data_IF_969611170038
#
_entry.id   IF_969611170038
#
_cell.length_a   1.000
_cell.length_b   1.000
_cell.length_c   1.000
_cell.angle_alpha   90.00
_cell.angle_beta   90.00
_cell.angle_gamma   90.00
#
_symmetry.space_group_name_H-M   'P 1'
#
loop_
_entity.id
_entity.type
_entity.pdbx_description
1 polymer ?
#
# COMPACT_ATOMS: atom_id res chain seq x y z
N UNK A 1 5.98 -7.40 0.05
CA UNK A 1 7.18 -6.49 -0.24
C UNK A 1 7.05 -5.33 0.47
N UNK A 2 6.36 -4.56 0.11
CA UNK A 2 6.21 -3.28 0.60
C UNK A 2 5.75 -3.29 2.23
N UNK A 3 4.39 -3.95 2.90
CA UNK A 3 4.69 -4.13 4.56
C UNK A 3 5.82 -4.72 5.19
N UNK A 4 6.65 -5.52 4.69
CA UNK A 4 7.99 -5.56 5.01
C UNK A 4 9.04 -4.71 5.41
N UNK A 5 9.24 -3.52 4.34
CA UNK A 5 10.22 -2.29 4.72
C UNK A 5 9.58 -1.72 5.78
N UNK A 6 8.72 -1.54 5.73
CA UNK A 6 7.46 -0.48 6.27
C UNK A 6 7.94 -1.58 7.98
N UNK A 7 7.95 -2.29 8.58
CA UNK A 7 7.65 -3.59 9.29
C UNK A 7 9.21 -3.44 10.08
N UNK A 8 10.24 -3.33 9.11
CA UNK A 8 11.58 -3.45 9.41
C UNK A 8 12.12 -1.95 9.90
N UNK A 9 11.51 -0.74 9.35
CA UNK A 9 12.09 0.51 9.85
C UNK A 9 10.91 0.61 10.42
N UNK A 10 10.27 0.06 11.27
CA UNK A 10 9.39 0.36 12.38
C UNK A 10 9.68 -0.48 13.76
N UNK A 11 10.92 -1.09 13.66
CA UNK A 11 11.25 -1.77 14.75
C UNK A 11 9.88 -3.05 15.17
N UNK A 12 8.95 -3.56 14.62
CA UNK A 12 7.89 -4.21 14.83
C UNK A 12 8.70 -6.04 15.33
N UNK A 13 8.09 -6.01 16.50
CA UNK A 13 8.08 -7.68 17.63
C UNK A 13 8.31 -8.29 16.24
N UNK A 14 9.10 -8.99 16.60
CA UNK A 14 9.12 -10.60 15.35
C UNK A 14 10.29 -10.31 13.92
N UNK A 15 10.44 -9.38 13.89
CA UNK A 15 10.87 -8.65 12.55
C UNK A 15 12.61 -8.33 13.40
N UNK A 16 14.13 -8.67 11.94
CA UNK A 16 14.85 -7.97 12.31
C UNK A 16 14.55 -6.58 12.24
N UNK A 17 15.64 -6.03 13.06
CA UNK A 17 16.09 -4.44 13.66
C UNK A 17 16.73 -3.97 12.99
N UNK A 18 17.68 -4.42 11.91
CA UNK A 18 18.34 -3.77 11.68
C UNK A 18 18.38 -2.88 10.61
N UNK A 19 17.43 -2.24 10.22
CA UNK A 19 17.08 -0.75 9.91
C UNK A 19 16.62 -0.04 10.60
N UNK A 20 15.73 -0.38 11.88
CA UNK A 20 15.03 0.46 12.93
C UNK A 20 16.60 0.83 13.43
N UNK A 21 17.42 0.16 13.77
CA UNK A 21 19.15 0.34 14.79
C UNK A 21 20.20 1.17 13.57
N UNK A 22 19.98 1.31 12.05
CA UNK A 22 20.07 2.39 11.19
C UNK A 22 19.56 3.41 11.12
N UNK A 23 18.84 3.59 12.04
CA UNK A 23 17.82 4.56 12.22
C UNK A 23 16.76 5.07 10.91
N UNK A 24 16.63 4.00 9.84
CA UNK A 24 15.80 4.34 8.93
C UNK A 24 13.75 4.02 9.43
N UNK A 25 13.50 5.18 8.71
CA UNK A 25 11.79 5.35 8.91
C UNK A 25 11.12 5.14 7.47
N UNK A 26 10.11 4.80 7.52
CA UNK A 26 9.48 5.07 5.63
C UNK A 26 8.80 6.29 5.87
N UNK A 27 9.01 7.07 4.73
CA UNK A 27 8.80 8.70 4.52
C UNK A 27 7.04 8.65 3.88
N UNK A 28 7.62 7.96 2.73
CA UNK A 28 6.63 8.12 1.31
C UNK A 28 6.36 6.70 0.34
N UNK A 29 4.70 6.55 1.01
CA UNK A 29 4.43 5.34 -0.05
C UNK A 29 3.51 6.13 -0.98
N UNK A 30 4.30 5.10 -2.45
CA UNK A 30 3.45 5.77 -3.60
C UNK A 30 3.78 7.37 -4.07
N UNK A 31 4.71 7.79 -3.69
CA UNK A 31 4.79 9.99 -3.31
C UNK A 31 5.08 9.99 -4.82
N UNK A 32 4.58 10.75 -6.10
CA UNK A 32 4.83 11.37 -7.05
C UNK A 32 5.83 12.60 -6.70
N UNK A 33 6.67 12.85 -7.66
CA UNK A 33 7.23 13.91 -7.55
C UNK A 33 7.91 14.10 -8.72
N UNK A 34 8.48 15.38 -9.30
CA UNK A 34 9.51 15.69 -10.25
C UNK A 34 10.78 15.29 -9.97
N UNK A 35 11.47 14.95 -11.03
CA UNK A 35 13.10 14.86 -10.95
C UNK A 35 13.68 16.21 -11.77
N UNK A 36 14.86 16.36 -11.60
CA UNK A 36 15.69 17.64 -11.88
C UNK A 36 15.51 18.42 -13.66
N UNK A 37 14.99 17.11 -14.00
CA UNK A 37 14.29 17.02 -15.40
C UNK A 37 13.19 17.54 -16.06
N UNK A 38 12.40 17.72 -14.94
CA UNK A 38 10.86 17.70 -14.74
C UNK A 38 9.58 16.30 -15.10
N UNK A 39 10.71 15.35 -15.07
CA UNK A 39 10.42 14.05 -15.33
C UNK A 39 9.65 13.38 -14.37
N UNK A 40 7.97 12.91 -14.36
CA UNK A 40 7.94 12.44 -12.77
C UNK A 40 8.41 10.95 -12.84
N UNK A 41 8.56 10.69 -11.33
CA UNK A 41 8.98 9.82 -10.14
C UNK A 41 8.05 9.76 -8.99
N UNK A 42 7.66 7.92 -8.90
CA UNK A 42 6.97 7.58 -8.33
C UNK A 42 7.38 6.16 -7.72
N UNK A 43 8.22 6.02 -6.44
CA UNK A 43 8.72 5.17 -5.98
C UNK A 43 7.63 4.68 -5.24
N UNK A 44 7.71 3.58 -4.91
CA UNK A 44 6.73 2.54 -4.15
C UNK A 44 7.13 3.00 -2.78
N UNK A 45 7.99 3.13 -2.31
CA UNK A 45 8.28 3.46 -0.70
C UNK A 45 9.76 4.03 -1.08
N UNK A 46 9.52 4.94 -0.08
CA UNK A 46 10.87 6.04 0.26
C UNK A 46 11.48 5.83 1.31
N UNK A 47 12.41 5.39 1.82
CA UNK A 47 12.78 5.15 3.57
C UNK A 47 14.06 6.02 3.42
N UNK A 48 14.42 6.60 4.61
CA UNK A 48 15.39 7.53 4.81
C UNK A 48 15.71 7.41 6.07
N UNK A 49 17.07 7.74 6.97
CA UNK A 49 17.92 7.65 8.17
C UNK A 49 18.23 9.06 7.63
N UNK A 50 18.33 9.88 9.10
CA UNK A 50 18.96 11.21 9.81
C UNK A 50 20.28 10.89 10.16
N UNK A 51 20.86 9.17 10.45
CA UNK A 51 21.78 8.80 11.14
C UNK A 51 23.06 8.12 10.05
N UNK A 52 22.51 7.79 8.92
CA UNK A 52 23.26 7.27 7.85
C UNK A 52 23.43 8.72 6.61
N UNK A 53 22.49 9.54 7.40
CA UNK A 53 22.40 10.37 6.03
C UNK A 53 21.54 10.23 4.67
N UNK A 54 21.05 9.44 4.48
CA UNK A 54 21.00 8.63 3.40
C UNK A 54 19.08 7.76 3.03
N UNK A 55 18.94 7.71 1.69
CA UNK A 55 17.52 7.43 1.29
C UNK A 55 17.16 6.78 0.57
N UNK A 56 16.86 5.84 0.46
CA UNK A 56 16.62 4.53 -0.31
C UNK A 56 15.16 4.98 -0.87
N UNK A 57 15.11 4.94 -2.37
CA UNK A 57 14.00 4.93 -3.46
C UNK A 57 13.87 3.20 -3.88
N UNK A 58 12.33 2.48 -3.30
CA UNK A 58 12.21 1.72 -4.15
C UNK A 58 11.56 1.44 -4.91
N UNK A 59 11.58 0.94 -6.02
CA UNK A 59 10.89 0.52 -7.00
C UNK A 59 10.79 -0.93 -6.75
N UNK A 60 9.69 -1.61 -6.51
CA UNK A 60 8.89 -2.89 -6.54
C UNK A 60 8.34 -3.51 -7.37
N UNK A 61 8.78 -4.69 -7.80
CA UNK A 61 8.32 -5.95 -8.90
C UNK A 61 7.83 -6.84 -8.46
N UNK A 62 6.68 -6.96 -8.20
CA UNK A 62 5.55 -7.93 -8.57
C UNK A 62 5.66 -9.03 -9.44
N UNK A 63 6.12 -8.50 -10.50
CA UNK A 63 6.50 -9.42 -11.76
C UNK A 63 8.24 -9.67 -12.26
N UNK A 64 8.55 -9.86 -13.79
CA UNK A 64 9.72 -10.07 -13.42
C UNK A 64 10.27 -8.90 -14.60
N UNK A 65 9.19 -7.45 -15.19
CA UNK A 65 9.41 -6.88 -16.01
C UNK A 65 10.08 -5.52 -15.34
N UNK A 66 11.35 -5.04 -15.75
CA UNK A 66 11.44 -3.64 -15.47
C UNK A 66 11.44 -2.73 -16.49
N UNK A 67 10.81 -1.54 -16.49
CA UNK A 67 10.63 -0.39 -17.33
C UNK A 67 12.15 0.39 -17.39
N UNK A 68 12.39 0.60 -18.69
CA UNK A 68 14.25 0.67 -19.12
C UNK A 68 13.64 2.53 -18.78
N UNK A 69 12.45 3.07 -19.25
CA UNK A 69 11.92 4.41 -19.29
C UNK A 69 12.40 5.05 -17.50
N UNK A 70 11.32 3.80 -17.37
CA UNK A 70 11.34 4.36 -15.59
C UNK A 70 12.45 4.35 -15.13
N UNK A 71 13.50 3.35 -15.16
CA UNK A 71 14.97 3.04 -14.59
C UNK A 71 15.47 4.42 -14.75
N UNK A 72 15.45 5.04 -16.06
CA UNK A 72 16.05 6.55 -16.64
C UNK A 72 15.08 7.66 -16.08
N UNK A 73 14.35 7.73 -15.46
CA UNK A 73 13.77 8.73 -14.63
C UNK A 73 14.20 8.81 -13.62
N UNK A 74 14.42 7.52 -12.89
CA UNK A 74 14.55 7.04 -11.33
C UNK A 74 16.90 7.47 -10.92
N UNK A 75 17.13 7.31 -12.31
CA UNK A 75 18.70 7.92 -12.33
C UNK A 75 18.82 9.59 -12.40
N UNK A 76 18.01 10.25 -12.88
CA UNK A 76 18.41 11.78 -12.83
C UNK A 76 17.46 11.95 -11.63
N UNK A 77 17.19 11.73 -10.45
CA UNK A 77 17.01 12.02 -9.24
C UNK A 77 18.25 12.42 -8.56
N UNK A 78 18.02 13.51 -8.38
CA UNK A 78 19.03 14.44 -7.52
C UNK A 78 18.62 14.76 -6.09
N UNK A 79 19.85 14.95 -4.98
CA UNK A 79 19.39 15.18 -3.66
C UNK A 79 18.46 16.57 -3.37
N UNK A 80 18.37 17.42 -4.36
CA UNK A 80 17.96 18.66 -4.36
C UNK A 80 16.52 18.45 -4.49
N UNK A 81 16.11 17.42 -5.79
CA UNK A 81 14.80 16.64 -6.16
C UNK A 81 14.02 16.26 -4.23
N UNK A 82 14.77 15.23 -4.00
CA UNK A 82 14.65 15.00 -2.60
C UNK A 82 14.04 15.53 -1.63
N UNK A 83 14.97 16.71 -1.38
CA UNK A 83 14.54 17.75 -0.74
C UNK A 83 13.50 18.95 -0.58
N UNK A 84 13.44 19.24 -1.83
CA UNK A 84 12.54 20.25 -2.45
C UNK A 84 11.14 19.47 -2.92
N UNK A 85 11.13 18.42 -3.47
CA UNK A 85 9.79 17.98 -4.06
C UNK A 85 9.22 16.97 -3.81
N UNK A 86 10.31 15.58 -2.76
CA UNK A 86 9.78 14.64 -2.16
C UNK A 86 10.29 15.03 -0.33
N UNK A 87 10.20 16.99 0.22
CA UNK A 87 9.96 16.88 1.42
C UNK A 87 10.65 16.20 2.20
N UNK A 88 12.30 15.42 1.59
CA UNK A 88 12.91 14.82 2.40
C UNK A 88 14.04 16.12 3.86
N UNK A 89 14.20 15.90 4.38
CA UNK A 89 15.39 17.06 5.35
C UNK A 89 16.52 16.52 4.79
N UNK A 90 17.18 17.83 4.71
CA UNK A 90 18.73 18.11 4.04
C UNK A 90 19.04 16.34 4.77
N UNK A 91 19.69 16.55 5.87
CA UNK A 91 20.42 15.15 6.53
C UNK A 91 19.43 13.76 6.66
N UNK A 92 19.01 14.01 5.74
CA UNK A 92 18.12 12.36 5.78
C UNK A 92 18.27 11.97 3.98
N UNK A 93 19.13 12.93 3.44
CA UNK A 93 19.34 13.00 1.79
C UNK A 93 20.44 13.43 1.26
N UNK A 94 21.61 13.58 2.26
CA UNK A 94 22.75 13.98 1.82
C UNK A 94 23.53 12.72 0.36
N UNK A 95 23.08 11.59 0.52
CA UNK A 95 23.06 10.80 -0.01
C UNK A 95 22.06 9.52 -0.57
N UNK A 96 21.85 9.30 -1.47
CA UNK A 96 20.68 7.99 -1.93
C UNK A 96 20.77 7.46 -3.05
N UNK A 97 20.22 6.42 -2.76
CA UNK A 97 19.88 4.97 -3.66
C UNK A 97 19.06 4.75 -4.42
N UNK A 98 18.46 4.58 -5.83
CA UNK A 98 17.60 4.06 -5.85
C UNK A 98 17.69 2.53 -5.97
N UNK A 99 16.94 1.46 -5.40
CA UNK A 99 16.90 0.16 -5.63
C UNK A 99 15.75 -0.54 -5.80
N UNK A 100 15.74 -1.46 -6.99
CA UNK A 100 15.09 -2.32 -6.98
C UNK A 100 14.72 -3.61 -6.80
N UNK A 101 13.21 -4.20 -6.24
CA UNK A 101 12.70 -4.86 -5.38
C UNK A 101 11.82 -6.14 -6.00
N UNK A 102 12.39 -7.41 -5.93
CA UNK A 102 11.55 -8.53 -6.77
C UNK A 102 11.54 -9.65 -5.76
N UNK A 103 11.03 -10.58 -6.51
CA UNK A 103 11.08 -11.79 -5.72
C UNK A 103 11.92 -12.47 -6.41
N UNK A 104 12.44 -13.42 -5.48
CA UNK A 104 14.05 -14.81 -6.19
C UNK A 104 13.14 -15.46 -7.33
N UNK A 105 11.98 -15.40 -7.20
CA UNK A 105 11.69 -16.26 -8.82
C UNK A 105 11.65 -15.81 -10.19
N UNK A 106 11.89 -14.42 -10.07
CA UNK A 106 12.11 -13.63 -10.75
C UNK A 106 13.81 -12.82 -11.40
N UNK A 107 14.54 -13.37 -10.03
CA UNK A 107 16.06 -13.31 -10.83
C UNK A 107 16.75 -13.06 -11.83
N UNK A 108 16.68 -13.80 -12.77
CA UNK A 108 17.43 -13.71 -13.98
C UNK A 108 17.17 -12.26 -14.90
N UNK A 109 14.99 -11.86 -14.81
CA UNK A 109 14.93 -11.65 -15.82
C UNK A 109 15.18 -9.83 -15.32
N UNK A 110 14.75 -9.59 -13.36
CA UNK A 110 14.90 -8.70 -12.78
C UNK A 110 17.00 -8.18 -13.14
N UNK A 111 17.87 -9.28 -12.88
CA UNK A 111 18.93 -8.78 -13.44
C UNK A 111 19.16 -8.36 -14.99
N UNK A 112 18.73 -8.98 -15.37
CA UNK A 112 19.12 -8.58 -17.02
C UNK A 112 18.59 -7.00 -17.16
N UNK A 113 17.04 -6.75 -16.84
CA UNK A 113 16.13 -5.70 -16.62
C UNK A 113 17.19 -4.14 -16.10
N UNK A 114 18.07 -5.12 -14.74
CA UNK A 114 18.76 -3.44 -14.12
C UNK A 114 20.05 -3.67 -15.08
N UNK A 115 20.72 -4.65 -15.31
CA UNK A 115 22.04 -4.77 -16.47
C UNK A 115 21.55 -3.87 -17.53
N UNK A 116 20.41 -4.05 -18.39
CA UNK A 116 20.30 -3.44 -19.72
C UNK A 116 20.02 -2.08 -19.30
N UNK A 117 20.03 -1.31 -18.02
CA UNK A 117 19.43 -0.23 -17.83
C UNK A 117 20.55 0.53 -17.89
N UNK A 118 21.82 -0.02 -18.09
CA UNK A 118 22.97 0.96 -18.05
C UNK A 118 23.45 1.86 -16.65
N UNK A 119 22.15 1.19 -15.70
CA UNK A 119 22.84 1.94 -14.46
C UNK A 119 22.62 0.93 -13.16
N UNK A 120 23.52 1.45 -12.22
CA UNK A 120 24.12 0.23 -11.08
C UNK A 120 23.20 0.25 -10.20
N UNK A 121 21.77 -0.07 -10.15
CA UNK A 121 20.71 0.49 -9.08
C UNK A 121 21.00 -1.38 -8.43
N UNK A 122 21.36 -0.99 -6.85
CA UNK A 122 21.07 -2.01 -6.36
C UNK A 122 19.74 -3.20 -6.52
N UNK A 123 20.09 -4.81 -6.46
CA UNK A 123 19.03 -5.52 -6.44
C UNK A 123 18.75 -6.15 -5.78
N UNK A 124 17.69 -6.06 -4.48
CA UNK A 124 17.18 -6.54 -3.21
C UNK A 124 16.54 -7.62 -3.94
N UNK A 125 16.55 -9.23 -3.57
CA UNK A 125 15.52 -9.92 -3.46
C UNK A 125 15.26 -10.87 -2.39
N UNK A 126 13.95 -10.96 -2.46
CA UNK A 126 13.15 -11.65 -1.73
C UNK A 126 12.84 -12.96 -1.86
N UNK A 127 12.94 -13.78 -0.85
CA UNK A 127 12.14 -15.53 -0.84
C UNK A 127 11.61 -16.02 0.65
N UNK A 128 11.49 -16.98 0.77
CA UNK A 128 10.56 -17.82 1.77
C UNK A 128 11.59 -17.36 2.91
N UNK A 129 12.86 -17.41 3.16
CA UNK A 129 13.51 -17.38 4.07
C UNK A 129 14.29 -16.06 4.37
N UNK A 130 14.08 -15.38 3.54
CA UNK A 130 13.95 -13.48 3.72
C UNK A 130 14.72 -12.74 2.76
N UNK A 131 15.56 -11.88 2.69
CA UNK A 131 15.87 -10.74 1.92
C UNK A 131 17.37 -10.18 1.72
N UNK A 132 18.20 -10.61 0.60
CA UNK A 132 19.12 -9.72 0.46
C UNK A 132 19.66 -9.29 -1.03
N UNK A 133 21.00 -8.58 -0.72
CA UNK A 133 21.63 -8.27 -1.37
C UNK A 133 21.83 -9.20 -2.93
N UNK A 134 21.04 -8.87 -4.03
CA UNK A 134 22.09 -9.87 -5.48
C UNK A 134 22.60 -9.00 -6.37
N UNK A 135 22.45 -7.56 -6.69
CA UNK A 135 23.03 -7.18 -7.46
C UNK A 135 23.38 -5.87 -7.36
N UNK A 136 24.84 -5.17 -7.18
CA UNK A 136 25.35 -4.14 -7.25
C UNK A 136 25.14 -3.65 -5.90
N UNK A 137 25.96 -2.52 -5.02
CA UNK A 137 26.11 -2.45 -3.71
C UNK A 137 26.03 -0.67 -3.70
N UNK A 138 25.10 -0.77 -2.43
CA UNK A 138 24.06 0.50 -1.99
C UNK A 138 25.43 1.71 -1.56
N UNK A 139 25.62 2.74 -1.84
CA UNK A 139 26.49 3.66 -1.39
C UNK A 139 26.82 3.63 -0.04
N UNK A 140 25.75 2.91 1.22
CA UNK A 140 26.38 2.86 2.58
C UNK A 140 26.37 1.69 2.76
N UNK A 141 27.84 1.33 3.00
CA UNK A 141 28.07 -0.49 3.37
C UNK A 141 27.94 -0.97 4.25
N UNK A 142 26.99 0.08 5.34
CA UNK A 142 26.09 -1.11 6.37
C UNK A 142 24.57 -1.52 5.83
N UNK A 143 24.11 -1.25 4.93
CA UNK A 143 23.11 -1.43 4.02
C UNK A 143 23.85 -2.73 3.78
N UNK A 144 24.43 -2.55 2.46
CA UNK A 144 24.93 -3.78 1.86
C UNK A 144 25.70 -5.03 3.34
N UNK A 145 26.28 -4.89 4.64
CA UNK A 145 26.33 -5.46 5.37
C UNK A 145 24.81 -6.39 6.31
N UNK A 146 23.70 -5.57 6.28
CA UNK A 146 22.39 -6.23 6.75
C UNK A 146 22.12 -6.93 5.61
N UNK A 147 22.20 -6.89 4.59
CA UNK A 147 21.60 -7.94 3.12
C UNK A 147 22.15 -8.84 2.83
N UNK A 148 23.87 -8.85 3.23
CA UNK A 148 24.90 -9.65 2.75
C UNK A 148 25.30 -10.73 4.20
N UNK A 149 25.20 -12.09 3.93
CA UNK A 149 24.73 -12.78 2.82
C UNK A 149 23.37 -12.52 2.53
N UNK A 150 22.42 -12.44 3.50
CA UNK A 150 20.87 -12.64 3.68
C UNK A 150 20.30 -12.03 5.23
N UNK A 151 19.60 -10.99 4.63
CA UNK A 151 18.33 -11.11 6.15
C UNK A 151 17.44 -12.10 6.33
N UNK A 152 17.62 -12.65 7.17
CA UNK A 152 16.69 -13.84 7.72
C UNK A 152 15.26 -13.39 8.39
N UNK A 153 13.78 -13.08 8.09
CA UNK A 153 12.81 -13.47 7.92
C UNK A 153 11.72 -13.89 7.87
N UNK A 154 11.12 -14.40 8.84
CA UNK A 154 10.05 -14.78 8.70
C UNK A 154 8.90 -14.20 8.25
N UNK A 155 8.37 -14.89 6.79
CA UNK A 155 7.66 -13.91 5.91
C UNK A 155 6.14 -14.36 6.38
N UNK A 156 5.51 -14.97 7.20
CA UNK A 156 4.24 -15.25 7.48
C UNK A 156 4.31 -14.09 9.23
N UNK A 157 5.53 -13.40 9.65
CA UNK A 157 5.30 -12.56 11.19
C UNK A 157 5.09 -11.13 9.94
N UNK A 158 4.97 -10.62 9.18
CA UNK A 158 4.91 -9.30 8.36
C UNK A 158 3.98 -8.70 8.78
N UNK A 159 3.49 -7.76 9.70
CA UNK A 159 2.23 -7.13 9.87
C UNK A 159 1.61 -6.36 8.27
N UNK A 160 0.24 -6.46 8.07
CA UNK A 160 -0.31 -5.74 7.05
C UNK A 160 -0.65 -4.30 7.02
N UNK A 161 0.47 -3.37 7.25
CA UNK A 161 0.24 -1.94 7.31
C UNK A 161 -0.18 -1.44 6.33
N UNK A 162 -0.45 -2.04 5.04
CA UNK A 162 -1.18 -1.50 3.74
C UNK A 162 -2.38 -2.56 3.44
N UNK A 163 -3.19 -2.14 4.55
CA UNK A 163 -3.98 -3.59 3.93
C UNK A 163 -4.94 -3.32 2.49
N UNK A 164 -4.98 -2.27 1.83
CA UNK A 164 -5.90 -1.82 0.88
C UNK A 164 -4.62 -1.18 -0.15
N UNK A 165 -4.99 -1.70 -1.84
CA UNK A 165 -3.90 -0.35 -2.11
C UNK A 165 -4.46 -0.13 -3.60
N UNK A 166 -3.44 0.59 -4.51
CA UNK A 166 -4.19 1.11 -5.80
C UNK A 166 -4.70 0.33 -6.51
N UNK A 167 -4.36 -1.27 -6.49
CA UNK A 167 -4.39 -2.45 -7.00
C UNK A 167 -5.87 -3.39 -6.71
N UNK A 168 -5.99 -2.87 -5.18
CA UNK A 168 -6.77 -3.68 -4.27
C UNK A 168 -8.24 -3.73 -5.54
N UNK A 169 -9.05 -4.90 -5.45
CA UNK A 169 -10.27 -5.11 -6.22
C UNK A 169 -11.52 -4.45 -5.12
N UNK A 170 -12.61 -3.94 -5.66
CA UNK A 170 -13.80 -4.06 -5.00
C UNK A 170 -14.01 -4.40 -3.55
N UNK A 171 -14.16 -5.54 -4.23
CA UNK A 171 -14.58 -6.94 -3.02
C UNK A 171 -13.56 -6.81 -1.77
N UNK A 172 -11.79 -6.50 -1.67
CA UNK A 172 -11.03 -6.79 -1.65
C UNK A 172 -11.37 -5.19 -0.27
N UNK A 173 -11.61 -4.12 -0.80
CA UNK A 173 -11.33 -3.30 0.00
C UNK A 173 -13.25 -2.81 0.64
N UNK A 174 -14.11 -3.79 0.18
CA UNK A 174 -15.29 -3.76 1.07
C UNK A 174 -14.93 -5.06 2.33
N UNK A 175 -14.31 -5.82 1.78
CA UNK A 175 -13.95 -6.28 3.46
C UNK A 175 -13.12 -5.94 4.28
N UNK A 176 -12.66 -5.15 4.11
CA UNK A 176 -11.67 -3.73 5.10
C UNK A 176 -12.88 -2.81 5.52
N UNK A 177 -13.80 -1.84 4.52
CA UNK A 177 -14.36 -0.55 4.88
C UNK A 177 -15.43 -1.18 5.47
N UNK A 178 -16.39 -1.78 5.64
CA UNK A 178 -17.83 -2.29 6.01
C UNK A 178 -17.72 -2.87 7.55
N UNK A 179 -16.80 -3.16 7.98
CA UNK A 179 -16.48 -3.87 9.19
C UNK A 179 -16.12 -2.68 9.96
N UNK A 180 -15.27 -1.32 8.84
CA UNK A 180 -14.80 -0.33 9.55
C UNK A 180 -16.06 0.67 10.21
N UNK A 181 -16.75 0.60 9.47
CA UNK A 181 -18.18 1.73 9.12
C UNK A 181 -19.17 1.06 10.53
N UNK A 182 -19.00 0.03 10.55
CA UNK A 182 -20.09 -0.87 11.33
C UNK A 182 -19.50 -0.83 13.29
N UNK A 183 -18.22 -0.68 13.04
CA UNK A 183 -17.59 -0.53 14.35
C UNK A 183 -17.57 0.67 14.91
N UNK A 184 -17.49 1.53 13.79
CA UNK A 184 -17.68 3.08 14.27
C UNK A 184 -19.22 3.77 14.55
N UNK A 185 -19.78 2.83 14.16
CA UNK A 185 -21.62 2.95 15.16
C UNK A 185 -21.20 2.85 16.72
N UNK A 186 -20.50 2.58 16.88
CA UNK A 186 -19.89 2.33 19.10
C UNK A 186 -20.20 3.69 19.25
N UNK A 187 -19.39 4.53 18.42
CA UNK A 187 -18.95 5.84 18.68
C UNK A 187 -20.47 7.21 19.00
N UNK A 188 -21.47 6.12 18.57
CA UNK A 188 -22.54 6.80 17.91
C UNK A 188 -22.86 8.25 17.17
N UNK A 189 -21.35 8.20 15.89
CA UNK A 189 -21.36 9.28 14.98
C UNK A 189 -22.64 9.61 14.39
N UNK A 190 -23.69 10.85 14.19
CA UNK A 190 -24.83 10.95 13.62
C UNK A 190 -24.00 10.79 11.46
N UNK A 191 -22.53 11.41 11.71
CA UNK A 191 -22.21 11.77 10.63
C UNK A 191 -20.88 11.29 10.53
N UNK A 192 -20.35 10.63 9.26
CA UNK A 192 -19.03 10.01 9.40
C UNK A 192 -18.28 10.46 8.06
N UNK A 193 -17.41 11.08 7.87
CA UNK A 193 -16.41 11.34 6.52
C UNK A 193 -15.65 10.52 6.15
N UNK A 194 -15.30 10.72 4.51
CA UNK A 194 -15.13 9.39 3.91
C UNK A 194 -13.41 9.75 4.04
N UNK A 195 -12.95 10.62 4.44
CA UNK A 195 -11.67 10.61 4.96
C UNK A 195 -11.33 10.16 6.26
N UNK A 196 -11.93 9.99 7.21
CA UNK A 196 -12.00 9.19 8.42
C UNK A 196 -12.09 7.93 8.39
N UNK A 197 -12.74 7.45 7.53
CA UNK A 197 -12.87 5.92 6.62
C UNK A 197 -11.70 5.64 6.07
N UNK A 198 -11.03 5.94 5.29
CA UNK A 198 -9.32 6.24 4.66
C UNK A 198 -8.76 6.14 5.46
N UNK A 199 -8.44 6.88 6.90
CA UNK A 199 -7.84 6.69 7.23
C UNK A 199 -7.70 6.25 8.62
N UNK A 200 -8.83 5.84 8.88
CA UNK A 200 -9.12 4.07 9.88
C UNK A 200 -8.92 2.76 9.10
N UNK A 201 -9.01 2.87 7.87
CA UNK A 201 -8.56 1.48 7.40
C UNK A 201 -7.00 1.54 7.00
N UNK A 202 -6.18 2.75 7.28
CA UNK A 202 -4.93 2.74 6.82
C UNK A 202 -4.41 3.50 7.67
N UNK A 203 -4.91 3.18 8.98
CA UNK A 203 -4.49 4.28 9.91
C UNK A 203 -2.75 4.35 9.99
N UNK A 204 -1.76 3.78 9.97
CA UNK A 204 -0.41 3.77 10.60
C UNK A 204 0.09 4.16 8.74
N UNK A 205 -0.58 4.31 7.72
CA UNK A 205 0.51 4.26 6.91
C UNK A 205 -0.24 5.79 5.74
N UNK A 206 -1.47 6.00 5.91
CA UNK A 206 -2.29 7.01 5.12
C UNK A 206 -2.03 8.46 4.99
N UNK A 207 -1.59 8.91 6.28
CA UNK A 207 -0.77 10.46 5.94
C UNK A 207 1.13 10.13 5.27
N UNK A 208 1.42 8.91 4.94
CA UNK A 208 2.37 8.69 4.38
C UNK A 208 2.24 8.61 2.70
N UNK A 209 1.18 8.20 2.39
CA UNK A 209 0.76 7.55 0.99
C UNK A 209 0.69 9.03 0.28
N UNK A 210 0.96 9.08 -1.22
CA UNK A 210 1.02 9.94 -1.97
C UNK A 210 -0.74 10.67 -2.55
N UNK A 211 -0.72 11.49 -3.16
CA UNK A 211 -1.89 11.95 -2.53
C UNK A 211 -2.85 11.27 -4.25
N UNK A 212 -2.02 10.52 -5.13
CA UNK A 212 -3.23 10.17 -6.49
C UNK A 212 -3.34 8.89 -5.76
N UNK A 213 -2.76 7.85 -5.19
CA UNK A 213 -2.88 6.85 -4.29
C UNK A 213 -4.24 6.72 -3.34
N UNK A 214 -4.39 8.07 -2.60
CA UNK A 214 -5.24 8.48 -1.59
C UNK A 214 -6.44 8.83 -2.61
N UNK A 215 -6.50 9.82 -3.12
CA UNK A 215 -7.48 9.87 -4.31
C UNK A 215 -8.05 8.59 -4.87
N UNK A 216 -7.22 7.83 -5.30
CA UNK A 216 -8.16 6.40 -6.30
C UNK A 216 -8.77 5.40 -4.84
N UNK A 217 -7.95 5.44 -3.89
CA UNK A 217 -8.76 4.29 -2.84
C UNK A 217 -10.05 5.16 -2.04
N UNK A 218 -9.58 6.60 -2.24
CA UNK A 218 -11.21 7.16 -1.69
C UNK A 218 -11.93 6.64 -2.50
N UNK A 219 -12.00 7.00 -4.03
CA UNK A 219 -12.64 7.00 -5.01
C UNK A 219 -13.76 5.66 -4.87
N UNK A 220 -12.56 4.43 -4.86
CA UNK A 220 -13.19 2.96 -4.46
C UNK A 220 -13.82 3.08 -3.45
N UNK A 221 -13.16 3.44 -2.17
CA UNK A 221 -14.16 3.24 -0.39
C UNK A 221 -15.67 4.50 -0.96
N UNK A 222 -15.65 5.06 -1.56
CA UNK A 222 -16.99 6.04 -1.95
C UNK A 222 -17.79 4.72 -2.76
N UNK A 223 -17.18 4.22 -3.69
CA UNK A 223 -18.19 3.15 -4.40
C UNK A 223 -18.61 2.53 -4.22
N UNK A 224 -17.17 1.29 -3.14
CA UNK A 224 -18.11 -0.01 -2.06
C UNK A 224 -18.79 0.58 -1.19
N UNK A 225 -18.77 1.81 -0.66
CA UNK A 225 -20.32 2.10 0.50
C UNK A 225 -21.56 3.06 -0.25
N UNK A 226 -21.63 3.50 -1.57
CA UNK A 226 -22.66 3.98 -2.42
C UNK A 226 -23.27 2.08 -2.20
N UNK A 227 -23.16 1.37 -3.15
CA UNK A 227 -23.16 -0.11 -3.69
C UNK A 227 -23.95 -0.66 -2.57
N UNK A 228 -23.27 -0.75 -1.04
CA UNK A 228 -23.34 -1.09 -0.12
C UNK A 228 -24.93 -0.50 0.66
N UNK A 229 -25.06 0.66 0.71
CA UNK A 229 -26.15 1.89 0.66
C UNK A 229 -26.82 1.19 -0.24
N UNK A 230 -27.32 1.17 -0.81
CA UNK A 230 -28.24 1.09 -2.15
C UNK A 230 -28.85 -0.19 -2.31
N UNK A 231 -28.00 -1.68 -1.51
CA UNK A 231 -28.39 -2.98 -2.13
C UNK A 231 -28.64 -3.34 -0.36
N UNK A 232 -27.74 -3.35 0.59
CA UNK A 232 -27.97 -4.05 1.94
C UNK A 232 -27.88 -3.21 3.24
N UNK A 233 -27.34 -1.94 2.84
CA UNK A 233 -27.52 -1.27 4.63
C UNK A 233 -28.31 0.15 4.09
N UNK A 234 -29.61 0.43 3.63
CA UNK A 234 -30.21 1.38 2.85
C UNK A 234 -31.15 2.15 4.20
N UNK A 235 -31.19 1.51 5.30
CA UNK A 235 -31.83 1.55 6.89
C UNK A 235 -30.29 2.00 7.41
N UNK A 236 -29.35 1.62 7.02
CA UNK A 236 -28.37 1.96 8.50
C UNK A 236 -27.73 3.34 7.73
N UNK A 237 -26.91 3.67 6.65
CA UNK A 237 -26.78 4.85 6.24
C UNK A 237 -26.87 4.90 4.97
N UNK A 238 -26.52 6.35 4.57
CA UNK A 238 -26.66 6.76 3.08
C UNK A 238 -25.52 8.02 2.88
N UNK A 239 -25.51 8.31 1.36
CA UNK A 239 -24.34 9.58 1.14
C UNK A 239 -25.27 10.77 1.35
N UNK A 240 -25.21 11.78 1.65
CA UNK A 240 -25.40 12.67 1.90
C UNK A 240 -24.90 13.58 0.70
N UNK A 241 -23.92 13.78 0.03
CA UNK A 241 -22.89 14.29 -0.67
C UNK A 241 -22.23 12.81 -0.99
N UNK A 242 -21.17 13.16 -1.89
CA UNK A 242 -19.71 12.54 -2.19
C UNK A 242 -18.95 12.12 -1.12
N UNK A 243 -18.59 12.68 0.08
CA UNK A 243 -18.17 12.66 1.17
C UNK A 243 -18.08 12.10 2.50
N UNK A 244 -19.60 12.41 2.99
CA UNK A 244 -20.08 12.63 3.97
C UNK A 244 -21.26 11.31 3.92
N UNK A 245 -20.86 10.06 4.41
CA UNK A 245 -21.86 9.39 5.01
C UNK A 245 -23.27 9.83 6.78
N UNK A 246 -23.78 9.83 5.94
CA UNK A 246 -25.03 9.97 7.52
C UNK A 246 -25.78 8.69 7.84
N UNK A 247 -25.47 8.36 9.02
CA UNK A 247 -25.91 7.39 9.53
C UNK A 247 -27.82 7.38 10.11
N UNK A 248 -28.28 7.11 9.40
CA UNK A 248 -29.75 6.93 9.81
C UNK A 248 -30.24 5.96 11.14
N UNK A 249 -29.75 4.83 11.10
CA UNK A 249 -30.18 4.04 12.22
C UNK A 249 -28.59 3.50 13.00
N UNK A 250 -28.87 4.20 13.84
CA UNK A 250 -27.64 3.46 15.21
C UNK A 250 -28.31 2.25 15.64
N UNK A 251 -27.82 1.13 15.70
CA UNK A 251 -28.37 -0.01 16.76
C UNK A 251 -28.30 0.43 18.09
N UNK A 252 -26.95 1.52 19.06
CA UNK A 252 -26.98 1.70 20.08
C UNK A 252 -28.25 2.63 20.56
N UNK A 253 -28.92 2.98 19.51
CA UNK A 253 -30.13 4.20 19.72
C UNK A 253 -31.56 3.16 20.57
N UNK A 254 -31.33 1.69 20.29
CA UNK A 254 -32.22 0.78 20.78
C UNK A 254 -32.23 -0.12 22.12
N UNK A 255 -32.85 -0.34 22.63
CA UNK A 255 -33.00 -1.38 23.66
C UNK A 255 -31.96 -2.33 24.15
N UNK A 256 -30.98 -2.78 25.00
CA UNK A 256 -30.37 -3.80 25.07
C UNK A 256 -30.17 -5.08 23.95
N UNK A 257 -31.40 -5.63 24.20
CA UNK A 257 -31.58 -6.79 23.61
C UNK A 257 -31.76 -6.36 22.02
N UNK A 258 -32.27 -5.59 21.77
CA UNK A 258 -32.30 -5.29 19.94
C UNK A 258 -30.96 -4.73 19.78
N UNK A 259 -30.04 -4.10 20.35
CA UNK A 259 -28.67 -3.90 19.92
C UNK A 259 -28.26 -4.88 19.54
N UNK A 260 -28.05 -6.10 20.55
CA UNK A 260 -27.20 -7.39 20.01
C UNK A 260 -27.92 -7.92 18.37
N UNK A 261 -29.04 -7.96 18.28
CA UNK A 261 -29.92 -8.48 17.28
C UNK A 261 -29.70 -7.93 15.93
N UNK A 262 -29.98 -6.17 16.56
CA UNK A 262 -29.33 -5.60 14.89
C UNK A 262 -27.87 -5.48 14.44
N UNK A 263 -26.64 -5.57 15.76
CA UNK A 263 -25.71 -6.15 15.07
C UNK A 263 -25.19 -7.43 14.62
N UNK A 264 -26.02 -8.40 15.01
CA UNK A 264 -26.07 -9.51 14.24
C UNK A 264 -26.80 -9.51 12.76
N UNK A 265 -27.61 -8.52 12.54
CA UNK A 265 -28.41 -8.16 11.78
C UNK A 265 -27.30 -7.72 10.77
N UNK A 266 -26.40 -6.74 11.54
CA UNK A 266 -25.49 -6.04 10.08
C UNK A 266 -24.55 -6.78 9.61
N UNK A 267 -23.82 -7.92 10.53
CA UNK A 267 -23.15 -8.69 10.17
C UNK A 267 -23.63 -9.49 8.94
N UNK A 268 -24.72 -10.19 9.12
CA UNK A 268 -25.34 -10.85 8.44
C UNK A 268 -25.38 -10.63 6.47
N UNK A 269 -25.90 -8.86 6.89
CA UNK A 269 -25.60 -8.26 5.93
C UNK A 269 -24.70 -7.73 5.22
N UNK A 270 -23.32 -7.85 5.89
CA UNK A 270 -21.78 -7.56 5.62
C UNK A 270 -21.78 -9.15 4.26
N UNK A 271 -22.05 -10.07 4.62
CA UNK A 271 -21.36 -11.27 4.24
C UNK A 271 -22.24 -11.58 3.29
N UNK A 272 -23.58 -10.96 2.97
CA UNK A 272 -24.45 -11.42 1.99
C UNK A 272 -24.10 -9.93 1.24
N UNK A 273 -23.68 -8.79 1.41
CA UNK A 273 -23.05 -7.96 0.51
C UNK A 273 -21.73 -8.48 -0.24
N UNK A 274 -21.26 -9.24 0.46
CA UNK A 274 -19.59 -9.84 0.09
C UNK A 274 -19.50 -10.52 -1.17
N UNK A 275 -20.55 -11.95 -0.83
CA UNK A 275 -21.19 -12.63 -1.78
C UNK A 275 -21.88 -11.91 -3.39
N UNK A 276 -22.56 -11.24 -2.91
CA UNK A 276 -22.99 -10.69 -4.31
C UNK A 276 -21.95 -10.04 -4.79
N UNK A 277 -20.90 -9.40 -4.01
CA UNK A 277 -20.00 -8.60 -5.22
C UNK A 277 -18.89 -10.03 -5.96
N UNK A 278 -18.74 -10.89 -4.76
CA UNK A 278 -18.09 -12.23 -5.45
C UNK A 278 -18.66 -13.03 -6.66
N UNK A 279 -19.94 -12.71 -6.50
CA UNK A 279 -20.99 -13.20 -8.01
C UNK A 279 -20.56 -12.72 -8.99
N UNK A 280 -20.55 -11.34 -8.74
CA UNK A 280 -20.48 -10.36 -9.84
C UNK A 280 -19.04 -10.42 -10.41
N UNK A 281 -17.81 -10.20 -10.17
CA UNK A 281 -16.54 -10.35 -9.81
C UNK A 281 -16.19 -11.54 -10.81
N UNK A 282 -17.25 -13.15 -10.55
CA UNK A 282 -16.85 -14.13 -11.20
C UNK A 282 -17.44 -14.25 -12.58
N UNK A 283 -18.59 -13.72 -12.46
CA UNK A 283 -19.42 -13.55 -13.87
C UNK A 283 -18.32 -12.56 -14.92
N UNK A 284 -18.18 -11.67 -14.59
CA UNK A 284 -17.53 -10.39 -14.98
C UNK A 284 -16.21 -10.98 -15.82
N UNK A 285 -15.32 -12.17 -15.27
CA UNK A 285 -14.14 -13.03 -15.78
C UNK A 285 -14.41 -13.64 -16.69
N UNK A 286 -15.70 -14.47 -16.44
CA UNK A 286 -16.42 -15.36 -17.45
C UNK A 286 -16.20 -15.11 -18.44
N UNK A 287 -17.46 -13.84 -18.43
CA UNK A 287 -17.79 -13.27 -19.98
C UNK A 287 -16.58 -12.50 -20.56
N UNK A 288 -15.19 -11.99 -20.01
CA UNK A 288 -14.11 -11.66 -20.59
C UNK A 288 -13.10 -12.71 -21.01
N UNK A 289 -13.26 -13.46 -20.64
CA UNK A 289 -12.76 -14.86 -21.24
C UNK A 289 -13.68 -15.46 -22.63
N UNK A 290 -14.45 -15.86 -23.06
CA UNK A 290 -15.70 -16.02 -23.39
C UNK A 290 -15.25 -14.79 -24.83
N UNK A 291 -15.34 -13.84 -24.68
CA UNK A 291 -14.66 -12.55 -25.31
C UNK A 291 -13.29 -12.85 -25.95
N UNK A 292 -12.84 -13.03 -24.97
CA UNK A 292 -11.28 -13.29 -26.38
C UNK A 292 -10.82 -14.93 -27.03
N UNK A 293 -11.88 -15.64 -26.07
CA UNK A 293 -11.98 -16.98 -27.24
C UNK A 293 -12.26 -16.86 -28.69
N UNK A 294 -13.60 -15.73 -28.55
CA UNK A 294 -14.15 -15.33 -30.01
C UNK A 294 -13.47 -14.56 -30.80
N UNK A 295 -12.25 -14.08 -30.23
CA UNK A 295 -11.55 -13.24 -31.26
C UNK A 295 -10.50 -13.73 -31.63
N UNK A 296 -9.82 -15.17 -30.98
CA UNK A 296 -9.01 -16.06 -31.85
C UNK A 296 -9.17 -17.02 -32.78
#
# INVERSE_FOLDING_TARGET
MLNLWIGLCRGVAGLPRDFYDLGYHDKWIEYSFANQDLAHVAPDLIIASKQTQHAILFEIKSGANTDNEQLTRYSRVSQDDLVRRAALQQNEAAQHDVAVMGSAEHQDRLETGVTESGFAFPLVLADKDGIYLHLYSFKTPSVDGVLTPRLEIDMDQVPAFVPVDVESTIVTLAEVVIPYVITSLFQRPAQIRLESICMGICPATWDSMGTEPKGVIRGKVRDVLRRASTARFVDTFHFTNNDILEIRNNPLELGARMQSREFQSLKRRQEEFLQDLHGQQAGARQLGLDEAEANN
#
